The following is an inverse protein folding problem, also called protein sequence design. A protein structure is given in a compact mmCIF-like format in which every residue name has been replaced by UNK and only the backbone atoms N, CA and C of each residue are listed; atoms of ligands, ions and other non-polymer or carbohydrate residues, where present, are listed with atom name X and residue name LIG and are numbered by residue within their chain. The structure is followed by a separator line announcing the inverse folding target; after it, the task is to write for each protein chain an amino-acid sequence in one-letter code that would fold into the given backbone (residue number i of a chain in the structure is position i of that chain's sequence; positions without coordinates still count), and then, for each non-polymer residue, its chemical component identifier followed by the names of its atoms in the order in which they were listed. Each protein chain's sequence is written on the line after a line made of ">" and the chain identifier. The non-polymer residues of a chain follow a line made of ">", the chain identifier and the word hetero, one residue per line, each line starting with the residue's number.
data_IF_095374115114
#
_entry.id   IF_095374115114
#
_cell.length_a   1.000
_cell.length_b   1.000
_cell.length_c   1.000
_cell.angle_alpha   90.00
_cell.angle_beta   90.00
_cell.angle_gamma   90.00
#
_symmetry.space_group_name_H-M   'P 1'
#
loop_
_entity.id
_entity.type
_entity.pdbx_description
1 polymer ?
#
# COMPACT_ATOMS: atom_id res chain seq x y z
N UNK A 1 4.77 -10.64 6.34
CA UNK A 1 5.36 -9.20 6.20
C UNK A 1 5.71 -8.55 7.25
N UNK A 2 6.23 -7.46 7.80
CA UNK A 2 6.22 -6.75 8.66
C UNK A 2 5.77 -4.99 7.74
N UNK A 3 5.08 -4.23 8.80
CA UNK A 3 4.22 -3.15 8.45
C UNK A 3 5.92 -2.22 7.58
N UNK A 4 5.49 -1.89 6.42
CA UNK A 4 6.31 -0.88 5.88
C UNK A 4 6.30 0.63 5.71
N UNK A 5 6.36 1.38 6.15
CA UNK A 5 6.44 3.31 5.95
C UNK A 5 6.84 3.45 4.52
N UNK A 6 5.69 4.11 3.71
CA UNK A 6 6.04 3.97 2.47
C UNK A 6 5.66 5.73 2.29
N UNK A 7 6.01 5.98 1.29
CA UNK A 7 5.43 7.57 0.30
C UNK A 7 5.07 7.25 -0.87
N UNK A 8 3.48 7.53 -0.96
CA UNK A 8 3.15 7.63 -2.26
C UNK A 8 2.35 8.37 -2.46
N UNK A 9 1.82 9.11 -3.86
CA UNK A 9 1.76 10.70 -4.32
C UNK A 9 1.88 11.68 -2.77
N UNK A 10 2.80 11.31 -2.29
CA UNK A 10 3.37 12.73 -1.48
C UNK A 10 2.48 12.37 -0.45
N UNK A 11 1.97 10.97 -0.39
CA UNK A 11 1.05 11.06 1.06
C UNK A 11 2.51 9.46 2.18
N UNK A 12 2.46 9.89 3.23
CA UNK A 12 2.77 8.63 4.30
C UNK A 12 1.16 7.15 3.99
N UNK A 13 1.75 6.18 3.78
CA UNK A 13 1.04 5.55 3.97
C UNK A 13 1.70 3.87 4.37
N UNK A 14 1.44 3.03 4.80
CA UNK A 14 1.47 1.80 5.02
C UNK A 14 1.60 0.94 4.15
N UNK A 15 2.80 0.16 3.60
CA UNK A 15 2.71 -1.11 2.79
C UNK A 15 2.44 -2.63 3.78
N UNK A 16 1.40 -2.98 3.45
CA UNK A 16 0.76 -3.96 4.18
C UNK A 16 0.17 -5.22 3.66
N UNK A 17 -0.27 -6.22 4.22
CA UNK A 17 -1.05 -7.47 4.01
C UNK A 17 -2.54 -6.89 4.64
N UNK A 18 -3.41 -7.18 3.54
CA UNK A 18 -4.91 -7.28 3.73
C UNK A 18 -5.07 -8.05 4.65
N UNK A 19 -5.64 -8.31 6.13
CA UNK A 19 -6.10 -9.69 6.64
C UNK A 19 -6.92 -10.40 6.31
N UNK A 20 -7.83 -10.22 5.50
CA UNK A 20 -8.87 -10.96 4.54
C UNK A 20 -8.52 -11.91 3.23
N UNK A 21 -7.62 -11.76 3.09
CA UNK A 21 -7.05 -12.40 1.77
C UNK A 21 -5.60 -12.12 1.56
N UNK A 22 -5.00 -11.83 2.57
CA UNK A 22 -2.94 -11.62 2.06
C UNK A 22 -2.60 -10.29 1.20
N UNK A 23 -3.56 -9.71 0.50
CA UNK A 23 -3.49 -8.89 -0.71
C UNK A 23 -2.12 -8.11 0.00
N UNK A 24 -1.07 -7.89 -0.86
CA UNK A 24 -0.40 -6.19 -0.69
C UNK A 24 -1.50 -5.47 -0.77
N UNK A 25 -1.23 -4.42 -0.01
CA UNK A 25 -2.05 -2.84 0.06
C UNK A 25 -1.39 -1.78 0.50
N UNK A 26 -1.65 -0.50 0.34
CA UNK A 26 -1.07 0.78 1.02
C UNK A 26 -2.21 1.27 1.82
N UNK A 27 -2.29 0.86 3.17
CA UNK A 27 -2.76 1.12 3.94
C UNK A 27 -3.03 2.79 4.56
N UNK A 28 -4.14 3.24 5.05
CA UNK A 28 -4.25 4.90 5.44
C UNK A 28 -3.75 4.63 6.70
N UNK A 29 -3.07 6.16 6.81
CA UNK A 29 -2.84 6.36 8.26
C UNK A 29 -3.62 7.60 8.73
N UNK A 30 -4.28 8.20 8.51
CA UNK A 30 -5.30 9.51 8.58
C UNK A 30 -6.36 9.28 7.69
N UNK A 31 -7.75 9.64 8.29
CA UNK A 31 -8.90 9.54 7.93
C UNK A 31 -8.98 10.41 6.54
N UNK A 32 -8.02 11.68 6.19
CA UNK A 32 -8.06 12.64 4.91
C UNK A 32 -7.55 11.80 3.84
N UNK A 33 -7.25 10.54 4.03
CA UNK A 33 -6.33 10.03 2.60
C UNK A 33 -7.31 9.20 2.12
N UNK A 34 -8.57 8.76 2.61
CA UNK A 34 -10.06 8.12 2.01
C UNK A 34 -10.30 8.71 0.67
N UNK A 35 -9.89 9.76 0.43
CA UNK A 35 -10.21 10.71 -0.80
C UNK A 35 -9.11 10.14 -1.99
N UNK A 36 -8.10 9.52 -2.03
CA UNK A 36 -7.46 9.37 -2.67
C UNK A 36 -7.64 8.18 -4.04
N UNK A 37 -7.34 8.55 -5.14
CA UNK A 37 -8.23 7.58 -6.14
C UNK A 37 -7.36 6.00 -5.44
N UNK A 38 -8.41 5.05 -6.45
CA UNK A 38 -8.04 3.91 -6.18
C UNK A 38 -8.36 3.22 -4.65
N UNK A 39 -8.54 3.98 -3.45
CA UNK A 39 -9.00 3.91 -2.07
C UNK A 39 -10.05 3.07 -2.09
N UNK A 40 -10.49 2.13 -1.28
CA UNK A 40 -11.23 0.37 -1.58
C UNK A 40 -11.17 1.17 0.35
N UNK A 41 -12.91 0.85 0.64
CA UNK A 41 -13.06 0.09 1.97
C UNK A 41 -12.89 -1.04 2.21
N UNK A 42 -12.53 -1.72 3.40
CA UNK A 42 -12.38 -3.23 3.12
C UNK A 42 -12.50 -3.61 4.67
N UNK A 43 -13.26 -3.00 5.45
CA UNK A 43 -13.73 -3.14 6.51
C UNK A 43 -15.19 -2.51 6.95
N UNK A 44 -15.47 -2.54 8.79
CA UNK A 44 -16.67 -2.49 8.99
C UNK A 44 -16.28 -1.06 10.17
N UNK A 45 -15.21 -0.29 10.27
CA UNK A 45 -14.39 0.97 11.06
C UNK A 45 -14.10 2.16 9.49
N UNK A 46 -14.31 3.17 10.26
CA UNK A 46 -14.54 4.59 9.34
C UNK A 46 -13.28 4.52 8.61
N UNK A 47 -11.84 4.05 9.48
CA UNK A 47 -10.19 4.13 8.72
C UNK A 47 -9.49 2.59 8.22
N UNK A 48 -10.95 1.89 8.01
CA UNK A 48 -10.05 0.58 7.31
C UNK A 48 -10.48 0.71 5.88
N UNK A 49 -9.20 1.52 5.21
CA UNK A 49 -9.07 1.64 3.52
C UNK A 49 -7.66 1.65 3.32
N UNK A 50 -7.69 1.09 2.01
CA UNK A 50 -6.68 0.26 1.47
C UNK A 50 -6.67 0.86 -0.37
N UNK A 51 -5.18 0.94 -0.61
CA UNK A 51 -5.20 0.69 -2.33
C UNK A 51 -4.03 -0.51 -2.23
N UNK A 52 -4.46 -1.10 -3.05
CA UNK A 52 -4.13 -2.78 -3.65
C UNK A 52 -3.48 -2.44 -4.54
N UNK A 53 -1.76 -3.43 -4.46
CA UNK A 53 -0.91 -3.20 -5.25
C UNK A 53 -1.42 -3.67 -6.87
N UNK A 54 -2.05 -4.49 -6.66
CA UNK A 54 -2.60 -4.92 -8.23
C UNK A 54 -3.77 -4.19 -8.86
N UNK A 55 -4.01 -2.88 -8.12
CA UNK A 55 -5.23 -2.26 -8.71
C UNK A 55 -4.00 -0.96 -9.28
N UNK A 56 -2.94 -0.99 -8.83
CA UNK A 56 -1.77 0.21 -9.47
C UNK A 56 -1.23 -0.40 -10.48
N UNK A 57 -1.06 0.73 -11.68
CA UNK A 57 -0.11 0.72 -12.97
C UNK A 57 1.38 0.57 -12.80
N UNK A 58 1.98 0.02 -13.53
CA UNK A 58 3.52 -0.07 -13.44
C UNK A 58 4.21 1.20 -12.85
N UNK A 59 3.40 2.47 -13.59
CA UNK A 59 3.89 4.08 -13.07
C UNK A 59 3.49 4.38 -11.78
N UNK A 60 2.25 4.14 -11.67
CA UNK A 60 1.85 4.13 -9.88
C UNK A 60 2.94 3.53 -8.79
N UNK A 61 3.24 2.33 -9.40
CA UNK A 61 3.96 1.69 -8.17
C UNK A 61 5.06 1.82 -8.46
N UNK A 62 6.17 2.94 -9.56
CA UNK A 62 7.47 3.28 -9.36
C UNK A 62 7.18 4.82 -8.87
N UNK A 63 5.86 5.22 -8.36
CA UNK A 63 5.71 6.26 -7.12
C UNK A 63 5.84 6.20 -5.95
N UNK A 64 6.21 5.02 -5.39
CA UNK A 64 5.82 4.45 -3.95
C UNK A 64 7.46 4.40 -3.81
N UNK A 65 7.67 4.98 -2.87
CA UNK A 65 9.20 5.24 -2.00
C UNK A 65 9.07 4.91 -0.84
N UNK A 66 10.31 4.49 0.13
CA UNK A 66 10.90 4.87 1.29
C UNK A 66 10.28 6.44 1.80
N UNK A 67 10.21 6.47 3.35
CA UNK A 67 10.64 7.66 3.70
C UNK A 67 11.83 8.72 3.23
N UNK A 68 13.29 8.15 2.79
CA UNK A 68 13.71 8.71 2.05
C UNK A 68 13.51 9.46 0.81
N UNK A 69 12.56 8.87 0.15
CA UNK A 69 12.71 8.78 -1.41
C UNK A 69 13.26 7.58 -2.35
N UNK A 70 13.61 6.60 -1.32
CA UNK A 70 14.27 5.79 -2.73
C UNK A 70 13.12 4.87 -3.24
N UNK A 71 13.27 4.49 -4.17
CA UNK A 71 12.13 3.53 -4.72
C UNK A 71 12.29 1.90 -4.19
N UNK A 72 10.84 1.84 -4.15
CA UNK A 72 10.36 0.64 -3.35
C UNK A 72 10.10 -0.88 -4.39
N UNK A 73 10.59 -1.17 -5.00
CA UNK A 73 10.26 -2.22 -5.86
C UNK A 73 9.38 -3.42 -5.20
N UNK A 74 8.07 -2.94 -5.13
CA UNK A 74 6.84 -3.60 -4.15
C UNK A 74 6.26 -4.41 -5.03
N UNK A 75 6.64 -5.14 -6.70
CA UNK A 75 6.49 -6.09 -6.76
C UNK A 75 7.32 -7.35 -6.54
N UNK A 76 9.14 -7.26 -6.74
CA UNK A 76 10.28 -7.88 -6.02
C UNK A 76 9.67 -8.03 -4.37
N UNK A 77 9.02 -7.47 -3.97
CA UNK A 77 8.47 -8.14 -2.28
C UNK A 77 7.43 -8.72 -1.84
N UNK A 78 6.75 -8.73 -3.07
CA UNK A 78 5.63 -9.81 -3.87
C UNK A 78 6.22 -11.19 -3.97
N UNK A 79 7.18 -11.30 -5.08
CA UNK A 79 7.56 -12.56 -5.44
C UNK A 79 8.07 -13.11 -4.29
N UNK A 80 9.12 -12.63 -3.43
CA UNK A 80 10.02 -13.04 -2.57
C UNK A 80 9.42 -13.78 -1.62
N UNK A 81 8.08 -13.05 -1.12
CA UNK A 81 7.03 -14.04 0.27
C UNK A 81 6.50 -14.58 -0.59
N UNK A 82 6.50 -15.41 -1.86
CA UNK A 82 5.28 -15.95 -2.47
C UNK A 82 6.84 -17.13 -2.35
N UNK A 83 7.50 -17.11 -2.31
CA UNK A 83 9.40 -18.19 -2.21
C UNK A 83 9.07 -18.97 -0.61
N UNK A 84 8.35 -18.35 0.32
CA UNK A 84 8.41 -19.01 1.40
C UNK A 84 7.35 -19.78 2.02
#
# INVERSE_FOLDING_TARGET
>A
MKNIEIIYKGQSLTLTRFWGNEKLCLWIKNPSQRDMPKMEFVGGYPDEWCIFIENLTDDEKRQITDVNGELLDVDSILESEEIL
#
